data_IF_122555340334
#
_entry.id   IF_122555340334
#
_cell.length_a   1.000
_cell.length_b   1.000
_cell.length_c   1.000
_cell.angle_alpha   90.00
_cell.angle_beta   90.00
_cell.angle_gamma   90.00
#
_symmetry.space_group_name_H-M   'P 1'
#
loop_
_entity.id
_entity.type
_entity.pdbx_description
1 polymer ?
#
# COMPACT_ATOMS: atom_id res chain seq x y z
N UNK A 1 -29.78 -16.25 -27.73
CA UNK A 1 -30.65 -15.08 -27.62
C UNK A 1 -30.86 -14.64 -25.89
N UNK A 2 -31.33 -16.22 -25.46
CA UNK A 2 -31.63 -16.29 -23.54
C UNK A 2 -30.67 -15.69 -23.21
N UNK A 3 -29.54 -15.89 -23.69
CA UNK A 3 -28.21 -15.45 -22.56
C UNK A 3 -28.06 -13.88 -22.48
N UNK A 4 -28.29 -13.24 -24.00
CA UNK A 4 -28.27 -11.62 -23.51
C UNK A 4 -29.30 -11.08 -23.06
N UNK A 5 -30.94 -11.48 -23.05
CA UNK A 5 -31.85 -11.19 -22.54
C UNK A 5 -31.69 -11.06 -20.69
N UNK A 6 -30.93 -12.22 -20.84
CA UNK A 6 -30.69 -12.02 -18.95
C UNK A 6 -29.63 -11.32 -18.63
N UNK A 7 -28.44 -11.05 -19.36
CA UNK A 7 -27.61 -10.00 -19.10
C UNK A 7 -28.35 -8.34 -19.42
N UNK A 8 -29.06 -8.13 -20.20
CA UNK A 8 -29.84 -7.10 -20.24
C UNK A 8 -30.67 -6.88 -19.18
N UNK A 9 -31.42 -7.73 -19.08
CA UNK A 9 -32.35 -7.69 -17.03
C UNK A 9 -31.28 -7.48 -16.19
N UNK A 10 -29.89 -7.79 -15.68
CA UNK A 10 -29.39 -7.76 -15.07
C UNK A 10 -28.73 -6.36 -14.79
N UNK A 11 -28.74 -6.05 -15.85
CA UNK A 11 -28.03 -4.45 -16.17
C UNK A 11 -29.15 -3.54 -15.92
N UNK A 12 -30.20 -3.70 -16.46
CA UNK A 12 -31.52 -2.80 -15.98
C UNK A 12 -31.68 -2.93 -14.70
N UNK A 13 -32.04 -3.68 -13.68
CA UNK A 13 -31.83 -4.01 -12.40
C UNK A 13 -30.70 -3.63 -11.66
N UNK A 14 -29.43 -3.47 -11.99
CA UNK A 14 -28.47 -2.90 -11.54
C UNK A 14 -28.52 -1.24 -11.75
N UNK A 15 -28.88 -0.49 -13.05
CA UNK A 15 -29.40 0.86 -13.15
C UNK A 15 -30.24 1.47 -12.36
N UNK A 16 -31.73 0.31 -12.44
CA UNK A 16 -32.51 0.95 -11.63
C UNK A 16 -32.69 1.20 -10.04
N UNK A 17 -31.73 0.59 -9.40
CA UNK A 17 -31.29 0.26 -8.20
C UNK A 17 -31.05 1.32 -7.87
N UNK A 18 -29.55 1.61 -8.71
CA UNK A 18 -28.72 3.01 -8.43
C UNK A 18 -29.91 4.32 -8.75
N UNK A 19 -30.76 4.82 -9.75
CA UNK A 19 -31.21 5.35 -9.99
C UNK A 19 -32.04 5.76 -8.69
N UNK A 20 -33.07 4.55 -8.20
CA UNK A 20 -33.97 4.80 -6.53
C UNK A 20 -32.69 4.77 -5.97
N UNK A 21 -31.75 4.78 -5.50
CA UNK A 21 -31.19 4.51 -4.15
C UNK A 21 -30.96 5.60 -3.49
N UNK A 22 -31.44 6.98 -3.76
CA UNK A 22 -31.46 8.00 -2.66
C UNK A 22 -32.99 8.44 -2.33
N UNK A 23 -33.67 7.98 -3.51
CA UNK A 23 -35.28 8.14 -3.36
C UNK A 23 -36.08 7.49 -2.64
N UNK A 24 -35.35 5.66 -2.71
CA UNK A 24 -36.41 4.69 -1.91
C UNK A 24 -35.11 3.49 -1.74
N UNK A 25 -33.83 3.82 -0.79
CA UNK A 25 -33.56 2.84 -0.71
C UNK A 25 -33.76 1.57 -0.40
N UNK A 26 -34.98 1.15 0.12
CA UNK A 26 -36.01 -0.18 -0.09
C UNK A 26 -36.14 -0.85 -1.24
N UNK A 27 -36.49 -0.31 -1.98
CA UNK A 27 -36.67 -0.86 -4.01
C UNK A 27 -35.46 -1.26 -4.03
N UNK A 28 -34.21 -0.12 -4.31
CA UNK A 28 -33.21 -0.46 -4.77
C UNK A 28 -32.47 -1.56 -3.84
N UNK A 29 -32.50 -1.77 -2.88
CA UNK A 29 -31.59 -2.95 -1.96
C UNK A 29 -32.99 -4.23 -2.90
N UNK A 30 -34.26 -3.85 -2.92
CA UNK A 30 -34.73 -5.61 -3.52
C UNK A 30 -34.36 -5.25 -4.86
N UNK A 31 -34.32 -4.51 -5.78
CA UNK A 31 -33.97 -4.64 -7.06
C UNK A 31 -32.74 -5.00 -7.19
N UNK A 32 -31.63 -5.06 -6.25
CA UNK A 32 -30.30 -5.66 -5.93
C UNK A 32 -30.29 -7.42 -5.60
N UNK A 33 -31.08 -7.37 -4.69
CA UNK A 33 -31.33 -9.08 -4.47
C UNK A 33 -32.14 -9.66 -4.95
N UNK A 34 -33.35 -9.35 -5.95
CA UNK A 34 -33.62 -10.12 -7.15
C UNK A 34 -32.58 -10.52 -8.04
N UNK A 35 -31.85 -9.33 -8.40
CA UNK A 35 -30.74 -9.00 -9.11
C UNK A 35 -29.77 -10.72 -8.89
N UNK A 36 -29.50 -10.70 -7.36
CA UNK A 36 -28.84 -11.68 -6.48
C UNK A 36 -29.16 -13.49 -6.77
N UNK A 37 -30.35 -13.09 -6.81
CA UNK A 37 -31.15 -14.60 -6.74
C UNK A 37 -31.39 -14.76 -8.47
N UNK A 38 -31.50 -14.31 -9.43
CA UNK A 38 -31.34 -14.14 -10.67
C UNK A 38 -29.97 -14.93 -10.81
N UNK A 39 -28.89 -14.40 -10.97
CA UNK A 39 -27.19 -15.07 -10.42
C UNK A 39 -27.06 -16.52 -10.15
N UNK A 40 -28.11 -16.46 -8.92
CA UNK A 40 -27.79 -17.97 -8.20
C UNK A 40 -28.33 -18.70 -9.02
N UNK A 41 -29.77 -18.30 -9.62
CA UNK A 41 -30.69 -19.45 -10.50
C UNK A 41 -29.75 -19.94 -11.55
N UNK A 42 -28.98 -19.07 -12.55
CA UNK A 42 -28.67 -19.10 -13.16
C UNK A 42 -27.14 -19.68 -13.15
N UNK A 43 -26.64 -20.04 -12.13
CA UNK A 43 -25.14 -20.64 -11.57
C UNK A 43 -24.61 -19.13 -12.29
N UNK A 44 -24.39 -18.02 -11.89
CA UNK A 44 -23.23 -17.41 -12.29
C UNK A 44 -22.90 -16.69 -11.06
N UNK A 45 -21.28 -16.85 -11.32
CA UNK A 45 -20.65 -16.29 -10.52
C UNK A 45 -20.56 -14.55 -9.99
N UNK A 46 -21.04 -14.71 -8.39
CA UNK A 46 -20.44 -12.84 -8.38
C UNK A 46 -19.35 -12.55 -8.25
N UNK A 47 -19.21 -11.92 -8.92
CA UNK A 47 -17.26 -11.29 -8.61
C UNK A 47 -17.47 -10.61 -6.74
N UNK A 48 -16.18 -11.01 -6.53
CA UNK A 48 -15.57 -10.51 -5.12
C UNK A 48 -16.06 -9.07 -5.31
N UNK A 49 -15.49 -7.90 -6.60
CA UNK A 49 -15.62 -6.55 -6.84
C UNK A 49 -17.44 -6.11 -6.45
N UNK A 50 -18.14 -7.30 -6.94
CA UNK A 50 -19.80 -6.90 -6.48
C UNK A 50 -20.29 -6.79 -5.21
N UNK A 51 -19.55 -8.17 -4.67
CA UNK A 51 -19.92 -8.36 -3.30
C UNK A 51 -19.19 -7.26 -2.40
N UNK A 52 -18.23 -6.81 -2.22
CA UNK A 52 -18.11 -5.12 -2.19
C UNK A 52 -18.98 -4.43 -2.25
N UNK A 53 -19.78 -4.31 -2.89
CA UNK A 53 -20.42 -2.88 -3.81
C UNK A 53 -22.23 -3.31 -3.05
N UNK A 54 -22.49 -4.75 -2.85
CA UNK A 54 -23.61 -4.76 -2.46
C UNK A 54 -24.06 -6.06 -1.06
N UNK A 55 -25.34 -5.64 -0.61
CA UNK A 55 -24.75 -6.62 0.64
C UNK A 55 -25.85 -7.71 0.06
N UNK A 56 -25.17 -8.93 0.40
CA UNK A 56 -25.31 -10.49 -0.15
C UNK A 56 -27.10 -10.81 0.12
N UNK A 57 -27.19 -10.24 1.66
CA UNK A 57 -28.18 -10.74 2.25
C UNK A 57 -29.45 -9.81 1.86
N UNK A 58 -29.43 -8.49 2.00
CA UNK A 58 -30.59 -7.42 1.74
C UNK A 58 -30.81 -6.93 0.35
N UNK A 59 -29.92 -7.10 -0.18
CA UNK A 59 -29.14 -5.98 -1.37
C UNK A 59 -28.94 -4.82 -1.29
N UNK A 60 -28.76 -4.24 0.03
CA UNK A 60 -28.30 -2.70 -0.11
C UNK A 60 -26.75 -2.82 -0.61
N UNK A 61 -27.33 -1.29 -1.11
CA UNK A 61 -25.81 -1.16 -2.10
C UNK A 61 -25.29 -0.05 -0.93
N UNK A 62 -23.63 -0.67 -0.87
CA UNK A 62 -22.69 -0.48 0.32
C UNK A 62 -21.88 0.90 -0.11
N UNK A 63 -22.38 2.08 0.18
CA UNK A 63 -21.42 3.22 0.15
C UNK A 63 -20.92 3.67 1.17
N UNK A 64 -19.53 3.39 0.92
CA UNK A 64 -18.56 3.88 2.43
C UNK A 64 -18.57 5.30 2.70
N UNK A 65 -19.13 5.81 4.30
CA UNK A 65 -19.33 6.94 4.35
C UNK A 65 -20.70 7.25 4.34
N UNK A 66 -21.96 6.18 3.80
CA UNK A 66 -23.36 6.46 3.47
C UNK A 66 -23.67 5.59 4.12
N UNK A 67 -24.19 4.99 5.78
CA UNK A 67 -24.34 4.43 6.89
C UNK A 67 -23.71 2.56 6.95
N UNK A 68 -22.84 2.89 5.63
CA UNK A 68 -22.10 1.72 5.36
C UNK A 68 -20.92 1.73 6.37
N UNK A 69 -19.96 1.09 7.19
CA UNK A 69 -18.65 1.36 7.66
C UNK A 69 -17.85 0.43 6.90
N UNK A 70 -16.23 0.88 6.23
CA UNK A 70 -15.57 0.34 6.23
C UNK A 70 -14.35 0.76 7.26
N UNK A 71 -13.73 -0.86 7.59
CA UNK A 71 -12.33 -0.43 8.00
C UNK A 71 -11.47 -1.85 7.65
N UNK A 72 -10.49 -1.26 7.57
CA UNK A 72 -9.16 -1.79 6.65
C UNK A 72 -8.10 -2.08 7.80
N UNK A 73 -8.03 -3.45 8.29
CA UNK A 73 -7.17 -4.27 9.29
C UNK A 73 -5.92 -4.36 8.62
N UNK A 74 -4.87 -3.99 9.11
CA UNK A 74 -3.57 -4.47 8.62
C UNK A 74 -3.20 -5.44 9.07
N UNK A 75 -2.54 -6.17 8.46
CA UNK A 75 -1.90 -7.80 8.76
C UNK A 75 -1.32 -7.36 10.33
N UNK A 76 -2.02 -8.63 11.02
CA UNK A 76 -1.13 -9.16 11.99
C UNK A 76 0.18 -9.44 11.48
N UNK A 77 0.95 -8.74 11.79
CA UNK A 77 2.44 -9.99 11.99
C UNK A 77 2.45 -10.14 13.07
N UNK A 78 2.50 -11.54 13.17
CA UNK A 78 2.37 -12.15 14.31
C UNK A 78 4.09 -12.28 14.14
N UNK A 79 4.12 -11.59 15.59
CA UNK A 79 5.86 -11.64 16.05
C UNK A 79 6.01 -12.91 16.10
N UNK A 80 6.95 -13.47 15.80
CA UNK A 80 7.64 -14.80 15.91
C UNK A 80 8.06 -14.65 17.50
N UNK A 81 6.87 -15.43 18.56
CA UNK A 81 7.58 -15.46 19.57
C UNK A 81 8.87 -15.99 19.65
N UNK A 82 9.68 -15.35 20.66
CA UNK A 82 11.08 -16.28 20.56
C UNK A 82 11.00 -16.93 21.94
N UNK A 83 10.66 -18.33 21.57
CA UNK A 83 10.61 -19.80 21.89
C UNK A 83 11.86 -19.72 21.67
N UNK A 84 12.81 -19.86 23.00
CA UNK A 84 14.45 -20.72 23.12
C UNK A 84 14.21 -21.63 22.72
N UNK A 85 15.41 -22.08 22.15
CA UNK A 85 16.32 -22.52 21.25
C UNK A 85 15.76 -24.05 20.90
N UNK A 86 15.74 -24.49 19.98
CA UNK A 86 15.80 -26.20 19.69
C UNK A 86 14.76 -26.68 19.28
N UNK A 87 14.54 -27.06 17.70
CA UNK A 87 14.63 -28.37 16.91
C UNK A 87 14.71 -28.01 15.63
N UNK A 88 15.04 -29.02 14.59
CA UNK A 88 15.35 -29.17 13.78
C UNK A 88 14.27 -28.86 12.46
N UNK A 89 14.87 -28.46 11.52
CA UNK A 89 14.34 -28.03 9.72
C UNK A 89 12.82 -29.01 9.75
N UNK A 90 11.68 -28.51 9.52
CA UNK A 90 10.96 -28.60 8.67
C UNK A 90 10.48 -27.65 7.86
N UNK A 91 9.91 -27.85 6.52
CA UNK A 91 9.67 -27.35 5.66
C UNK A 91 8.81 -25.91 5.79
N UNK A 92 8.99 -24.94 5.51
CA UNK A 92 7.92 -23.70 5.59
C UNK A 92 6.97 -23.83 4.96
N UNK A 93 5.76 -24.19 5.06
CA UNK A 93 4.61 -23.88 4.67
C UNK A 93 4.25 -22.65 4.11
N UNK A 94 4.62 -22.94 2.23
CA UNK A 94 4.65 -21.89 1.27
C UNK A 94 3.50 -20.74 2.03
N UNK A 95 3.51 -19.87 3.51
CA UNK A 95 2.99 -18.89 3.77
C UNK A 95 2.69 -17.70 2.57
N UNK A 96 1.79 -18.03 1.68
CA UNK A 96 1.13 -16.73 0.56
C UNK A 96 0.96 -16.08 1.48
N UNK A 97 1.93 -14.76 1.77
CA UNK A 97 1.89 -13.52 2.37
C UNK A 97 0.40 -13.19 2.43
N UNK A 98 -0.45 -12.77 3.47
CA UNK A 98 -1.97 -12.84 3.33
C UNK A 98 -1.65 -11.29 3.90
N UNK A 99 -2.32 -10.03 2.90
CA UNK A 99 -2.59 -9.15 2.94
C UNK A 99 -3.47 -8.17 3.97
N UNK A 100 -3.80 -7.12 3.83
CA UNK A 100 -4.61 -6.49 4.87
C UNK A 100 -5.74 -7.02 4.52
N UNK A 101 -6.56 -6.76 5.73
CA UNK A 101 -8.43 -7.61 5.29
C UNK A 101 -9.28 -6.64 5.37
N UNK A 102 -10.12 -6.55 4.65
CA UNK A 102 -11.35 -5.81 4.12
C UNK A 102 -12.25 -5.70 5.04
N UNK A 103 -13.14 -5.69 5.76
CA UNK A 103 -14.09 -5.42 6.92
C UNK A 103 -15.36 -4.49 6.45
N UNK A 104 -15.83 -4.83 5.85
CA UNK A 104 -17.40 -4.17 5.00
C UNK A 104 -18.76 -4.25 5.67
N UNK A 105 -19.27 -3.59 6.66
CA UNK A 105 -20.71 -3.41 7.24
C UNK A 105 -21.99 -2.27 6.45
N UNK A 106 -22.49 -3.82 6.31
CA UNK A 106 -24.23 -3.44 5.69
C UNK A 106 -24.58 -2.52 6.35
N UNK A 107 -25.25 -0.99 6.21
CA UNK A 107 -25.87 -0.34 7.00
C UNK A 107 -27.22 -0.56 7.31
N UNK A 108 -27.88 -1.21 6.64
CA UNK A 108 -29.41 -1.53 7.13
C UNK A 108 -29.68 -2.80 7.90
N UNK A 109 -28.88 -3.88 7.41
CA UNK A 109 -29.00 -5.20 8.37
C UNK A 109 -27.19 -5.52 9.19
N UNK A 110 -26.57 -4.95 9.57
CA UNK A 110 -25.26 -5.13 10.27
C UNK A 110 -24.37 -6.14 9.55
N UNK A 111 -24.89 -7.06 8.70
CA UNK A 111 -23.87 -8.14 8.14
C UNK A 111 -22.46 -7.76 7.55
N UNK A 112 -21.70 -8.34 8.15
CA UNK A 112 -19.98 -8.10 7.37
C UNK A 112 -19.66 -8.81 6.21
N UNK A 113 -18.84 -8.39 5.47
CA UNK A 113 -18.52 -8.71 3.96
C UNK A 113 -17.30 -8.72 4.87
N UNK A 114 -16.09 -9.68 4.69
CA UNK A 114 -14.84 -9.75 4.61
C UNK A 114 -13.86 -9.92 3.68
N UNK A 115 -13.11 -9.37 3.11
CA UNK A 115 -12.56 -9.57 1.70
C UNK A 115 -10.77 -9.52 2.37
N UNK A 116 -10.09 -10.44 2.00
CA UNK A 116 -8.79 -10.81 2.13
C UNK A 116 -8.11 -10.06 0.98
N UNK A 117 -7.23 -9.23 1.27
CA UNK A 117 -6.45 -8.41 -0.05
C UNK A 117 -5.02 -9.04 -0.13
N UNK A 118 -4.87 -9.43 -1.18
CA UNK A 118 -3.14 -9.90 -1.94
C UNK A 118 -2.15 -8.91 -1.02
N UNK A 119 -1.21 -9.12 -0.77
CA UNK A 119 -0.04 -8.65 0.04
C UNK A 119 0.44 -7.56 -1.33
N UNK A 120 0.61 -6.41 -0.67
CA UNK A 120 1.34 -5.52 -1.26
C UNK A 120 2.73 -5.80 -1.84
N UNK A 121 2.68 -4.95 -2.93
CA UNK A 121 4.39 -5.43 -3.23
C UNK A 121 5.37 -5.15 -2.20
N UNK A 122 6.67 -5.64 -2.01
CA UNK A 122 7.63 -4.94 -1.29
C UNK A 122 8.23 -3.87 -2.02
N UNK A 123 7.89 -2.76 -1.50
CA UNK A 123 8.41 -1.94 -1.93
C UNK A 123 10.17 -1.67 -1.31
N UNK A 124 11.24 -2.14 -2.46
CA UNK A 124 12.45 -2.05 -2.14
C UNK A 124 12.89 -0.75 -2.35
N UNK A 125 12.91 0.12 -1.06
CA UNK A 125 13.94 1.48 -1.46
C UNK A 125 15.10 1.15 -2.05
N UNK A 126 15.75 1.37 -3.00
CA UNK A 126 16.93 1.19 -3.64
C UNK A 126 17.64 2.52 -2.87
N UNK A 127 18.62 2.44 -1.55
CA UNK A 127 19.18 3.17 -1.61
C UNK A 127 20.01 3.82 -2.80
N UNK A 128 19.84 4.95 -3.50
CA UNK A 128 20.77 5.20 -4.10
C UNK A 128 22.35 5.62 -3.92
N UNK A 129 23.09 4.53 -4.02
CA UNK A 129 24.44 5.00 -4.15
C UNK A 129 24.36 5.17 -5.06
N UNK A 130 25.06 6.76 -4.96
CA UNK A 130 25.98 7.73 -6.05
C UNK A 130 26.72 6.88 -6.92
N UNK A 131 26.43 6.20 -7.94
CA UNK A 131 27.25 5.98 -8.85
C UNK A 131 28.38 7.41 -9.11
N UNK A 132 29.73 7.49 -8.45
CA UNK A 132 30.19 8.49 -9.14
C UNK A 132 30.85 8.11 -10.83
N UNK A 133 30.16 9.52 -11.87
CA UNK A 133 30.50 9.46 -12.93
C UNK A 133 31.99 9.52 -12.67
N UNK A 134 32.81 8.74 -13.07
CA UNK A 134 34.41 9.14 -13.36
C UNK A 134 34.53 9.60 -15.15
N UNK A 135 34.82 10.97 -14.64
CA UNK A 135 35.37 11.60 -16.20
C UNK A 135 36.74 10.80 -16.50
N UNK A 136 36.62 10.25 -17.74
CA UNK A 136 38.19 10.20 -18.58
C UNK A 136 38.58 11.64 -18.09
N UNK A 137 39.98 10.96 -18.27
CA UNK A 137 41.52 12.09 -18.74
C UNK A 137 42.43 10.90 -18.28
N UNK A 138 43.02 11.31 -19.22
CA UNK A 138 44.63 10.31 -19.85
C UNK A 138 46.02 10.30 -19.60
N UNK A 139 46.49 9.45 -19.46
CA UNK A 139 48.41 9.50 -19.02
C UNK A 139 48.81 10.41 -18.42
N UNK A 140 49.62 9.59 -17.35
CA UNK A 140 51.35 9.68 -17.61
C UNK A 140 51.76 8.56 -16.04
N UNK A 141 52.52 7.93 -16.32
CA UNK A 141 53.25 6.68 -15.66
C UNK A 141 54.25 7.33 -14.48
N UNK A 142 54.30 6.01 -13.99
CA UNK A 142 55.29 5.85 -12.79
C UNK A 142 55.85 6.64 -11.37
N UNK A 143 55.24 6.09 -9.97
CA UNK A 143 56.01 5.01 -9.11
C UNK A 143 55.52 5.07 -7.80
N UNK A 144 55.98 3.92 -7.30
CA UNK A 144 55.90 3.60 -5.90
C UNK A 144 55.42 4.58 -5.22
N UNK A 145 54.44 4.79 -4.13
CA UNK A 145 54.62 5.11 -2.76
C UNK A 145 53.05 4.63 -2.04
N UNK A 146 53.84 3.91 -0.86
CA UNK A 146 52.69 3.30 -0.31
C UNK A 146 52.47 4.32 0.45
N UNK A 147 50.95 4.99 -0.03
CA UNK A 147 50.70 5.46 1.33
C UNK A 147 49.60 4.79 1.83
N UNK A 148 49.52 4.44 3.45
CA UNK A 148 48.79 3.56 4.32
C UNK A 148 47.49 4.32 4.36
N UNK A 149 46.17 3.62 4.65
CA UNK A 149 44.81 3.76 4.60
C UNK A 149 44.85 4.25 5.90
N UNK A 150 46.04 4.26 6.89
CA UNK A 150 45.46 4.71 8.23
C UNK A 150 45.35 6.11 8.84
N UNK A 151 46.47 7.08 7.19
CA UNK A 151 46.37 8.54 7.83
C UNK A 151 44.99 9.24 7.78
N UNK A 152 43.78 8.68 7.00
CA UNK A 152 42.17 9.06 7.11
C UNK A 152 41.62 8.84 8.34
N UNK A 153 42.14 7.96 8.95
CA UNK A 153 41.21 7.28 10.66
C UNK A 153 41.24 8.24 11.42
N UNK A 154 42.93 9.07 11.84
CA UNK A 154 42.78 9.95 12.62
C UNK A 154 42.58 11.39 12.43
N UNK A 155 42.29 11.64 10.65
CA UNK A 155 41.51 13.03 10.92
C UNK A 155 39.45 12.63 11.27
N UNK A 156 39.64 11.78 10.65
CA UNK A 156 37.59 11.37 11.46
C UNK A 156 37.63 11.06 12.62
N UNK A 157 38.11 10.53 13.21
CA UNK A 157 38.04 10.23 14.78
C UNK A 157 38.50 11.84 15.60
N UNK A 158 39.21 13.18 15.18
CA UNK A 158 38.98 14.31 15.45
C UNK A 158 37.72 15.19 15.25
N UNK A 159 37.01 15.01 13.63
CA UNK A 159 35.80 15.06 13.54
C UNK A 159 34.73 14.46 14.42
N UNK A 160 34.90 13.39 14.94
CA UNK A 160 33.52 12.79 15.75
C UNK A 160 33.84 13.82 16.92
N UNK A 161 35.19 14.10 17.68
CA UNK A 161 35.11 14.78 18.93
C UNK A 161 33.95 16.46 18.84
N UNK A 162 34.61 16.77 18.08
CA UNK A 162 33.51 18.79 18.08
C UNK A 162 32.24 18.15 17.63
N UNK A 163 31.04 17.84 18.64
CA UNK A 163 29.75 17.64 18.37
C UNK A 163 29.44 19.40 17.62
N UNK A 164 28.14 19.38 17.56
CA UNK A 164 26.95 19.99 16.70
C UNK A 164 27.06 21.17 15.92
N UNK A 165 27.88 22.05 17.44
CA UNK A 165 28.62 23.30 17.50
C UNK A 165 29.65 23.38 16.69
N UNK A 166 30.43 22.69 16.47
CA UNK A 166 31.84 22.73 16.04
C UNK A 166 32.16 22.54 14.40
N UNK A 167 30.35 21.63 14.14
CA UNK A 167 29.94 21.93 12.75
C UNK A 167 29.38 23.01 12.13
N UNK A 168 28.68 23.62 13.30
CA UNK A 168 27.75 25.12 12.71
C UNK A 168 29.80 26.34 12.57
N UNK A 169 29.79 26.25 13.64
CA UNK A 169 31.22 27.31 13.44
C UNK A 169 31.88 26.68 12.09
N UNK A 170 32.13 25.64 11.94
CA UNK A 170 32.65 25.40 10.06
C UNK A 170 32.13 25.97 9.14
N UNK A 171 30.62 25.97 9.12
CA UNK A 171 29.91 25.93 8.16
C UNK A 171 29.61 27.77 7.86
N UNK A 172 29.93 28.53 9.36
CA UNK A 172 30.03 29.87 9.00
C UNK A 172 30.54 30.30 8.28
N UNK A 173 32.01 29.45 7.83
CA UNK A 173 33.30 29.88 7.16
C UNK A 173 32.98 30.04 5.74
N UNK A 174 32.00 29.23 5.35
CA UNK A 174 32.03 28.57 3.55
C UNK A 174 30.37 29.49 3.47
N UNK A 175 29.86 30.54 4.70
CA UNK A 175 29.00 31.51 3.83
C UNK A 175 29.25 32.25 2.66
N UNK A 176 30.03 32.21 1.88
CA UNK A 176 29.97 33.05 0.71
C UNK A 176 29.21 32.50 -0.25
N UNK A 177 28.28 32.77 -0.70
CA UNK A 177 27.26 32.47 -1.60
C UNK A 177 26.55 30.89 -1.71
N UNK A 178 25.33 31.61 -0.85
CA UNK A 178 24.17 30.86 -0.81
C UNK A 178 23.12 31.19 -0.63
N UNK A 179 22.14 31.86 -1.49
CA UNK A 179 21.18 32.51 -1.74
C UNK A 179 20.08 32.31 -1.31
N UNK A 180 19.59 32.96 0.24
CA UNK A 180 18.47 32.97 0.72
C UNK A 180 17.35 33.21 0.78
N UNK A 181 16.22 32.35 1.53
CA UNK A 181 14.97 32.06 1.08
C UNK A 181 14.35 33.93 0.73
N UNK A 182 14.60 34.92 1.21
CA UNK A 182 14.17 36.20 0.83
C UNK A 182 14.23 36.34 -1.06
N UNK A 183 15.11 35.99 -1.66
CA UNK A 183 15.57 36.14 -3.13
C UNK A 183 14.20 35.43 -3.85
N UNK A 184 13.12 34.62 -3.31
CA UNK A 184 12.23 33.78 -3.73
C UNK A 184 10.86 34.60 -3.44
N UNK A 185 10.66 35.39 -2.39
CA UNK A 185 9.64 35.95 -2.66
C UNK A 185 9.23 36.95 -2.57
N UNK A 186 9.77 37.80 -3.96
CA UNK A 186 9.67 39.16 -4.82
C UNK A 186 8.12 38.42 -5.86
#
# INVERSE_FOLDING_TARGET
>A
MASNQLAAGLNYLTDAAHLLLLAAPETSAHLMRQRGELMFHNNLIQHEVQRQHVCIACGHIMIPGDKTILKLEPRKIQEPRRQGASRKSQEKPNATSSGPTKSIWCGRCSRVTRVSLPAPEVVTRRNATRVAIAKKSLLVQAQNQKVTANASSKKRAKNRKGGLQALLSGQQKNMTNSLTLADFMA
#
